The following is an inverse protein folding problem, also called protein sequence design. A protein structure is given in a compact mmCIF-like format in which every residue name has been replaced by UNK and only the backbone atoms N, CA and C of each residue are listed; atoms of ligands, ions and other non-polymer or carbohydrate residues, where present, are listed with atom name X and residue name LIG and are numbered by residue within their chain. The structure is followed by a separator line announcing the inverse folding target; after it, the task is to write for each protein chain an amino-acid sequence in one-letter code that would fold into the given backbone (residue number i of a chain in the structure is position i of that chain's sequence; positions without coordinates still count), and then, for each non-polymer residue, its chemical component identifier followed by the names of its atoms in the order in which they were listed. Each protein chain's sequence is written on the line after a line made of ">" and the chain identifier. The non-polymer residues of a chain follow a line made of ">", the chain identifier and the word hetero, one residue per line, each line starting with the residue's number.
data_IF_456169539086
#
_entry.id   IF_456169539086
#
_cell.length_a   1.000
_cell.length_b   1.000
_cell.length_c   1.000
_cell.angle_alpha   90.00
_cell.angle_beta   90.00
_cell.angle_gamma   90.00
#
_symmetry.space_group_name_H-M   'P 1'
#
loop_
_entity.id
_entity.type
_entity.pdbx_description
1 polymer ?
#
# COMPACT_ATOMS: atom_id res chain seq x y z
N UNK A 1 13.26 -4.15 5.26
CA UNK A 1 13.41 -5.24 4.37
C UNK A 1 12.02 -5.59 4.24
N UNK A 2 10.85 -4.98 5.61
CA UNK A 2 9.87 -5.52 5.02
C UNK A 2 9.10 -4.72 4.14
N UNK A 3 9.34 -3.30 4.62
CA UNK A 3 9.16 -2.23 3.72
C UNK A 3 9.29 -3.36 2.23
N UNK A 4 9.89 -3.18 1.08
CA UNK A 4 9.83 -4.04 0.28
C UNK A 4 9.48 -5.16 0.07
N UNK A 5 8.88 -5.58 0.60
CA UNK A 5 7.77 -7.02 0.79
C UNK A 5 6.45 -6.68 0.64
N UNK A 6 6.22 -5.36 1.39
CA UNK A 6 5.01 -4.39 1.18
C UNK A 6 4.65 -4.15 0.22
N UNK A 7 5.39 -3.56 -0.35
CA UNK A 7 5.22 -2.78 -1.76
C UNK A 7 5.42 -3.76 -3.23
N UNK A 8 5.76 -5.10 -2.76
CA UNK A 8 5.72 -5.72 -3.54
C UNK A 8 4.38 -6.36 -3.71
N UNK A 9 4.10 -6.75 -2.53
CA UNK A 9 2.19 -6.93 -2.50
C UNK A 9 1.28 -6.11 -2.68
N UNK A 10 1.44 -4.84 -2.74
CA UNK A 10 0.81 -4.03 -2.57
C UNK A 10 0.67 -3.26 -4.49
N UNK A 11 1.79 -3.61 -4.83
CA UNK A 11 2.04 -3.29 -6.50
C UNK A 11 1.40 -4.62 -7.76
N UNK A 12 1.49 -5.54 -6.86
CA UNK A 12 0.40 -6.62 -7.61
C UNK A 12 -1.31 -6.27 -7.53
N UNK A 13 -1.37 -5.70 -6.45
CA UNK A 13 -2.82 -5.26 -6.53
C UNK A 13 -4.08 -4.66 -7.57
N UNK A 14 -4.91 -4.62 -8.11
CA UNK A 14 -5.56 -4.44 -9.33
C UNK A 14 -5.77 -2.94 -9.03
N UNK A 15 -6.26 -2.73 -7.74
CA UNK A 15 -6.95 -1.04 -7.41
C UNK A 15 -5.53 -0.54 -7.29
N UNK A 16 -4.48 -0.62 -6.96
CA UNK A 16 -3.32 -0.02 -7.04
C UNK A 16 -2.53 0.18 -8.24
N UNK A 17 -2.37 -0.46 -9.17
CA UNK A 17 -2.11 -0.30 -10.30
C UNK A 17 -3.11 0.40 -11.14
N UNK A 18 -4.61 0.51 -10.84
CA UNK A 18 -5.92 1.77 -11.68
C UNK A 18 -5.41 2.99 -10.97
N UNK A 19 -5.01 2.62 -9.50
CA UNK A 19 -4.86 4.14 -8.76
C UNK A 19 -3.77 4.81 -9.16
N UNK A 20 -2.85 3.97 -9.74
CA UNK A 20 -1.21 4.69 -10.21
C UNK A 20 -0.99 4.61 -11.54
N UNK A 21 -2.10 4.15 -11.98
CA UNK A 21 -1.79 4.39 -14.18
C UNK A 21 -0.68 3.06 -14.46
N UNK A 22 -0.59 2.17 -13.35
CA UNK A 22 0.53 1.19 -13.83
C UNK A 22 1.75 1.72 -13.14
N UNK A 23 2.02 2.62 -12.14
CA UNK A 23 3.51 2.65 -12.42
C UNK A 23 3.74 2.25 -10.68
N UNK A 24 2.59 1.49 -9.90
CA UNK A 24 2.86 1.24 -8.72
C UNK A 24 3.07 2.21 -7.64
N UNK A 25 3.12 1.52 -6.08
CA UNK A 25 3.87 2.64 -5.05
C UNK A 25 5.32 2.93 -5.03
N UNK A 26 6.21 3.53 -4.91
CA UNK A 26 7.57 3.69 -4.64
C UNK A 26 7.26 3.98 -3.25
N UNK A 27 8.44 3.68 -2.95
CA UNK A 27 9.44 3.99 -1.31
C UNK A 27 8.58 5.26 -0.76
N UNK A 28 9.14 6.84 -1.82
CA UNK A 28 8.82 7.88 -1.89
C UNK A 28 7.21 8.13 -1.58
N UNK A 29 6.41 7.17 -2.21
CA UNK A 29 5.10 7.40 -2.03
C UNK A 29 4.50 7.43 -0.36
N UNK A 30 5.43 6.37 0.16
CA UNK A 30 5.31 5.97 1.71
C UNK A 30 5.59 7.46 2.54
N UNK A 31 4.56 7.59 3.14
CA UNK A 31 4.54 8.67 4.48
C UNK A 31 5.03 7.95 5.72
N UNK A 32 4.21 6.79 5.84
CA UNK A 32 3.95 6.32 7.08
C UNK A 32 3.69 4.90 6.77
N UNK A 33 4.08 3.94 7.88
CA UNK A 33 3.73 2.71 7.83
C UNK A 33 3.82 2.34 9.18
N UNK A 34 2.66 1.53 9.86
CA UNK A 34 3.04 0.35 10.59
C UNK A 34 2.04 -0.65 10.59
N UNK A 35 2.88 -1.92 11.64
CA UNK A 35 2.62 -3.43 11.43
C UNK A 35 1.84 -4.04 12.79
N UNK A 36 0.92 -4.64 13.00
CA UNK A 36 0.90 -5.70 14.57
C UNK A 36 1.28 -6.81 14.00
N UNK A 37 2.22 -7.28 13.61
CA UNK A 37 2.27 -8.86 13.11
C UNK A 37 1.51 -9.64 12.37
N UNK A 38 0.24 -9.07 12.21
CA UNK A 38 -0.83 -9.88 10.77
C UNK A 38 -1.06 -8.49 10.11
N UNK A 39 -0.78 -7.89 10.53
CA UNK A 39 -1.62 -6.75 9.11
C UNK A 39 -0.58 -5.60 9.31
N UNK A 40 -0.21 -5.48 7.69
CA UNK A 40 0.55 -3.86 7.48
C UNK A 40 -0.19 -2.85 6.61
N UNK A 41 -0.10 -1.90 7.58
CA UNK A 41 -1.11 -0.34 7.16
C UNK A 41 -0.13 0.46 6.33
N UNK A 42 -0.19 0.73 5.32
CA UNK A 42 0.58 2.08 4.68
C UNK A 42 -0.37 3.08 4.44
N UNK A 43 0.63 4.36 4.99
CA UNK A 43 -0.20 5.83 4.09
C UNK A 43 0.62 6.25 2.80
N UNK A 44 0.06 6.89 1.90
CA UNK A 44 0.28 6.80 0.61
C UNK A 44 0.33 8.11 -0.14
N UNK A 45 0.95 8.81 -0.66
CA UNK A 45 0.32 10.10 -1.31
C UNK A 45 0.51 10.04 -2.73
N UNK A 46 -0.43 10.12 -3.60
CA UNK A 46 -0.57 9.68 -5.13
C UNK A 46 -1.54 10.49 -5.77
N UNK A 47 -1.05 11.00 -6.80
CA UNK A 47 -1.48 11.83 -7.63
C UNK A 47 -1.91 13.21 -6.64
N UNK A 48 -0.96 13.28 -5.05
CA UNK A 48 -1.71 14.77 -4.47
C UNK A 48 -2.74 14.40 -3.70
N UNK A 49 -3.67 13.14 -3.41
CA UNK A 49 -4.42 12.72 -2.41
C UNK A 49 -3.67 11.85 -1.85
N UNK A 50 -4.14 10.74 -0.61
CA UNK A 50 -3.53 10.20 0.70
C UNK A 50 -4.41 9.16 0.64
N UNK A 51 -4.07 8.20 0.88
CA UNK A 51 -4.93 6.72 0.87
C UNK A 51 -4.16 5.59 1.71
N UNK A 52 -4.75 4.77 2.98
CA UNK A 52 -4.78 3.58 3.66
C UNK A 52 -4.50 2.61 2.52
N UNK A 53 -3.63 1.96 2.69
CA UNK A 53 -3.59 0.60 2.37
C UNK A 53 -3.31 -0.28 3.26
N UNK A 54 -4.73 -1.19 3.40
CA UNK A 54 -4.23 -2.05 4.65
C UNK A 54 -4.06 -3.66 3.76
N UNK A 55 -2.94 -4.19 4.03
CA UNK A 55 -2.01 -5.39 4.03
C UNK A 55 -2.60 -6.99 4.48
N UNK A 56 -2.83 -7.26 4.56
CA UNK A 56 -3.35 -9.16 5.44
C UNK A 56 -1.79 -9.74 5.08
N UNK A 57 -0.75 -9.89 5.91
CA UNK A 57 0.53 -10.26 6.45
C UNK A 57 0.42 -12.03 5.98
N UNK A 58 -0.64 -12.75 6.63
CA UNK A 58 -1.05 -14.07 6.12
C UNK A 58 -1.42 -14.52 5.42
N UNK A 59 -2.06 -13.86 4.20
CA UNK A 59 -2.66 -13.79 3.10
C UNK A 59 -1.19 -13.44 1.55
N UNK A 60 -0.40 -12.39 2.50
CA UNK A 60 -0.09 -11.67 1.45
C UNK A 60 -0.67 -10.67 0.55
N UNK A 61 -2.32 -10.38 0.31
CA UNK A 61 -2.83 -9.88 -0.15
C UNK A 61 -3.56 -8.13 0.54
N UNK A 62 -3.49 -7.40 -0.60
CA UNK A 62 -4.42 -6.22 -0.12
C UNK A 62 -5.80 -6.36 0.23
N UNK A 63 -5.73 -5.89 1.58
CA UNK A 63 -7.31 -6.04 2.14
C UNK A 63 -8.20 -5.05 1.54
N UNK A 64 -7.68 -3.47 2.41
CA UNK A 64 -8.09 -2.13 1.68
C UNK A 64 -7.32 -1.82 1.44
N UNK A 65 -8.24 -0.72 0.28
CA UNK A 65 -7.83 0.92 -0.16
C UNK A 65 -8.64 2.17 0.01
N UNK A 66 -7.94 2.53 1.31
CA UNK A 66 -8.94 3.58 1.35
C UNK A 66 -8.79 5.42 1.36
N UNK A 67 -9.60 6.27 0.62
CA UNK A 67 -8.82 7.64 0.60
C UNK A 67 -8.67 8.17 1.93
N UNK A 68 -8.06 9.24 2.12
CA UNK A 68 -8.12 9.99 3.44
C UNK A 68 -8.27 11.31 3.46
N UNK A 69 -9.39 11.39 3.77
CA UNK A 69 -10.01 13.26 4.02
C UNK A 69 -9.31 14.35 4.63
#
# INVERSE_FOLDING_TARGET
>A
KEMNEWLKIVNNDSRIQELTNGEGIQPEDVLWAKSNGYEAILTVKVGGEYYEVTIDLNSGTVRSVEEQS
#
